data_IF_390645910219
#
_entry.id   IF_390645910219
#
_cell.length_a   1.000
_cell.length_b   1.000
_cell.length_c   1.000
_cell.angle_alpha   90.00
_cell.angle_beta   90.00
_cell.angle_gamma   90.00
#
_symmetry.space_group_name_H-M   'P 1'
#
loop_
_entity.id
_entity.type
_entity.pdbx_description
1 polymer ?
#
# COMPACT_ATOMS: atom_id res chain seq x y z
N UNK A 1 -65.13 1.80 -16.63
CA UNK A 1 -63.87 2.01 -17.24
C UNK A 1 -62.96 2.78 -16.20
N UNK A 2 -62.77 1.84 -14.94
CA UNK A 2 -62.01 2.44 -13.99
C UNK A 2 -61.47 0.88 -13.54
N UNK A 3 -60.68 0.40 -14.37
CA UNK A 3 -59.85 -1.05 -13.90
C UNK A 3 -58.86 -1.30 -14.52
N UNK A 4 -57.85 -0.59 -15.13
CA UNK A 4 -56.36 -1.27 -15.99
C UNK A 4 -55.42 -0.85 -15.59
N UNK A 5 -54.84 0.35 -14.77
CA UNK A 5 -54.03 1.65 -15.22
C UNK A 5 -52.82 0.99 -13.86
N UNK A 6 -53.30 -0.13 -12.69
CA UNK A 6 -52.34 0.46 -11.79
C UNK A 6 -51.60 -1.30 -11.29
N UNK A 7 -51.70 -2.06 -12.21
CA UNK A 7 -50.86 -3.40 -11.74
C UNK A 7 -50.09 -3.94 -12.82
N UNK A 8 -49.32 -2.87 -13.83
CA UNK A 8 -48.33 -3.18 -14.10
C UNK A 8 -46.65 -2.33 -14.01
N UNK A 9 -46.86 -2.05 -12.88
CA UNK A 9 -45.62 -1.02 -12.45
C UNK A 9 -44.95 -1.66 -11.03
N UNK A 10 -45.20 -2.44 -10.99
CA UNK A 10 -44.54 -3.85 -9.53
C UNK A 10 -43.89 -4.68 -9.63
N UNK A 11 -43.79 -5.59 -11.20
CA UNK A 11 -43.99 -6.48 -11.36
C UNK A 11 -42.06 -6.83 -11.80
N UNK A 12 -41.67 -5.49 -12.84
CA UNK A 12 -40.21 -6.24 -13.07
C UNK A 12 -38.60 -5.84 -12.07
N UNK A 13 -39.10 -4.55 -11.06
CA UNK A 13 -37.99 -4.75 -10.41
C UNK A 13 -37.68 -5.78 -9.06
N UNK A 14 -38.23 -6.77 -9.05
CA UNK A 14 -38.49 -7.73 -8.20
C UNK A 14 -37.61 -8.83 -8.82
N UNK A 15 -37.89 -8.90 -10.29
CA UNK A 15 -36.38 -9.92 -11.17
C UNK A 15 -35.39 -9.18 -11.24
N UNK A 16 -34.71 -8.08 -10.87
CA UNK A 16 -33.55 -7.81 -11.14
C UNK A 16 -32.91 -8.11 -9.82
N UNK A 17 -33.62 -8.05 -8.18
CA UNK A 17 -33.20 -8.50 -7.39
C UNK A 17 -32.78 -10.16 -6.92
N UNK A 18 -33.26 -11.28 -8.06
CA UNK A 18 -33.20 -12.26 -7.79
C UNK A 18 -31.98 -12.51 -8.47
N UNK A 19 -31.48 -12.25 -9.53
CA UNK A 19 -30.30 -12.17 -10.37
C UNK A 19 -28.69 -12.02 -9.50
N UNK A 20 -29.13 -10.99 -8.16
CA UNK A 20 -27.92 -10.41 -7.56
C UNK A 20 -27.68 -11.48 -6.17
N UNK A 21 -28.00 -12.83 -6.17
CA UNK A 21 -27.86 -13.73 -5.11
C UNK A 21 -27.60 -14.98 -5.64
N UNK A 22 -26.79 -14.93 -6.86
CA UNK A 22 -26.46 -16.32 -7.41
C UNK A 22 -25.07 -16.15 -7.98
N UNK A 23 -24.10 -15.27 -7.31
CA UNK A 23 -22.43 -15.08 -7.69
C UNK A 23 -21.97 -14.71 -5.98
N UNK A 24 -21.57 -15.49 -5.09
CA UNK A 24 -21.03 -15.47 -4.52
C UNK A 24 -20.64 -17.00 -3.98
N UNK A 25 -20.05 -17.90 -5.38
CA UNK A 25 -19.07 -18.39 -5.38
C UNK A 25 -17.57 -18.33 -4.68
N UNK A 26 -17.58 -18.27 -3.07
CA UNK A 26 -15.98 -18.36 -2.93
C UNK A 26 -15.37 -19.08 -3.83
N UNK A 27 -14.45 -18.75 -4.62
CA UNK A 27 -13.75 -19.00 -5.27
C UNK A 27 -12.68 -18.75 -4.36
N UNK A 28 -12.29 -19.41 -3.52
CA UNK A 28 -10.89 -20.12 -3.27
C UNK A 28 -10.12 -20.70 -4.12
N UNK A 29 -10.05 -19.93 -5.33
CA UNK A 29 -8.72 -20.45 -5.83
C UNK A 29 -7.72 -20.33 -4.91
N UNK A 30 -7.30 -21.51 -4.37
CA UNK A 30 -5.58 -21.61 -3.98
C UNK A 30 -5.52 -21.79 -5.64
N UNK A 31 -5.00 -20.76 -6.31
CA UNK A 31 -4.19 -20.60 -7.26
C UNK A 31 -2.14 -21.06 -6.77
N UNK A 32 -2.38 -22.23 -7.34
CA UNK A 32 -0.98 -22.74 -7.02
C UNK A 32 -0.06 -21.82 -8.18
N UNK A 33 0.39 -20.66 -7.79
CA UNK A 33 1.62 -20.20 -8.32
C UNK A 33 2.04 -18.92 -7.15
N UNK A 34 2.63 -18.80 -6.51
CA UNK A 34 3.53 -17.81 -6.08
C UNK A 34 3.11 -16.40 -5.96
N UNK A 35 2.13 -15.87 -6.05
CA UNK A 35 1.74 -14.78 -6.33
C UNK A 35 0.52 -14.57 -4.72
N UNK A 36 0.62 -12.96 -4.83
CA UNK A 36 -0.15 -12.05 -3.70
C UNK A 36 -1.72 -12.14 -3.97
N UNK A 37 -2.67 -12.14 -3.13
CA UNK A 37 -3.58 -11.73 -3.36
C UNK A 37 -4.04 -10.73 -4.08
N UNK A 38 -5.68 -10.68 -4.59
CA UNK A 38 -5.84 -9.51 -5.38
C UNK A 38 -5.98 -8.36 -4.77
N UNK A 39 -6.13 -8.28 -3.38
CA UNK A 39 -6.70 -7.95 -2.20
C UNK A 39 -5.31 -7.12 -1.21
N UNK A 40 -4.04 -7.91 -1.85
CA UNK A 40 -3.00 -7.33 -1.17
C UNK A 40 -2.24 -6.26 -2.36
N UNK A 41 -2.60 -6.61 -3.69
CA UNK A 41 -1.87 -5.95 -4.58
C UNK A 41 -3.10 -4.66 -4.64
N UNK A 42 -3.98 -4.62 -4.54
CA UNK A 42 -5.42 -3.18 -4.66
C UNK A 42 -4.44 -2.54 -3.36
N UNK A 43 -4.10 -3.49 -2.45
CA UNK A 43 -3.68 -2.16 -1.32
C UNK A 43 -2.35 -1.43 -1.35
N UNK A 44 -1.48 -2.42 -1.83
CA UNK A 44 -0.08 -1.80 -1.93
C UNK A 44 -0.53 -1.16 -3.36
N UNK A 45 -1.03 -0.77 -4.34
CA UNK A 45 -1.21 0.28 -5.14
C UNK A 45 -2.27 1.34 -4.86
N UNK A 46 -3.07 1.58 -4.12
CA UNK A 46 -3.93 2.29 -3.35
C UNK A 46 -2.90 2.85 -2.64
N UNK A 47 -2.21 2.56 -1.46
CA UNK A 47 -0.79 3.23 -0.73
C UNK A 47 0.48 3.67 -1.67
N UNK A 48 1.12 3.20 -3.09
CA UNK A 48 1.64 3.61 -4.23
C UNK A 48 0.72 5.28 -4.65
N UNK A 49 0.01 5.42 -4.84
CA UNK A 49 -1.02 6.30 -5.43
C UNK A 49 -1.21 7.40 -4.47
N UNK A 50 -0.71 7.24 -2.74
CA UNK A 50 -0.84 8.05 -2.07
C UNK A 50 0.50 8.64 -1.62
N UNK A 51 1.28 8.23 -2.68
CA UNK A 51 3.00 9.00 -2.26
C UNK A 51 3.56 9.49 -3.86
N UNK A 52 4.18 10.47 -3.93
CA UNK A 52 5.07 11.14 -3.95
C UNK A 52 6.44 10.45 -4.38
N UNK A 53 6.80 10.07 -5.61
CA UNK A 53 7.63 9.53 -6.00
C UNK A 53 8.70 9.87 -7.14
N UNK A 54 9.41 11.07 -7.40
CA UNK A 54 9.95 11.47 -8.01
C UNK A 54 11.03 10.58 -8.74
N UNK A 55 11.61 9.77 -7.69
CA UNK A 55 12.81 9.01 -8.39
C UNK A 55 12.09 7.77 -9.07
N UNK A 56 11.12 7.59 -8.81
CA UNK A 56 10.66 6.29 -9.23
C UNK A 56 10.76 5.17 -8.74
N UNK A 57 11.28 4.74 -7.11
CA UNK A 57 11.58 3.94 -6.46
C UNK A 57 10.28 2.90 -6.27
N UNK A 58 9.24 3.10 -6.83
CA UNK A 58 7.95 2.28 -6.78
C UNK A 58 7.92 1.85 -8.01
N UNK A 59 8.69 2.30 -9.43
CA UNK A 59 8.50 1.79 -10.74
C UNK A 59 7.97 0.46 -10.98
N UNK A 60 8.39 -0.88 -10.49
CA UNK A 60 8.45 -2.17 -10.48
C UNK A 60 6.80 -2.41 -9.95
N UNK A 61 6.22 -1.78 -9.37
CA UNK A 61 5.05 -1.75 -8.74
C UNK A 61 3.48 -1.59 -9.87
N UNK A 62 3.71 -2.68 -10.96
CA UNK A 62 2.98 -2.68 -11.61
C UNK A 62 2.62 -4.49 -11.74
N UNK A 63 1.46 -4.81 -12.64
CA UNK A 63 1.00 -6.30 -13.07
C UNK A 63 0.53 -6.81 -11.95
N UNK A 64 -0.12 -7.68 -12.15
CA UNK A 64 -0.69 -8.99 -11.02
C UNK A 64 0.24 -9.66 -9.73
N UNK A 65 1.20 -10.17 -10.24
CA UNK A 65 2.25 -10.60 -8.88
C UNK A 65 2.68 -9.95 -7.99
N UNK A 66 2.34 -9.26 -7.32
CA UNK A 66 2.94 -8.26 -6.34
C UNK A 66 4.45 -8.57 -5.75
N UNK A 67 4.23 -9.86 -5.51
CA UNK A 67 5.38 -10.50 -5.04
C UNK A 67 6.75 -10.50 -5.36
N UNK A 68 6.40 -9.86 -7.01
CA UNK A 68 7.75 -9.84 -7.81
C UNK A 68 8.37 -8.09 -7.61
N UNK A 69 7.54 -7.15 -7.08
CA UNK A 69 7.69 -5.81 -6.96
C UNK A 69 8.76 -5.35 -5.73
N UNK A 70 9.51 -4.87 -6.36
CA UNK A 70 10.61 -4.28 -5.15
C UNK A 70 10.18 -3.99 -3.80
N UNK A 71 11.12 -4.34 -2.72
CA UNK A 71 10.87 -4.38 -1.63
C UNK A 71 9.79 -4.86 -1.28
N UNK A 72 8.78 -5.68 -2.19
CA UNK A 72 7.79 -6.77 -1.86
C UNK A 72 8.25 -7.94 -1.59
N UNK A 73 8.10 -8.89 -0.39
CA UNK A 73 8.24 -9.97 0.12
C UNK A 73 7.06 -10.94 0.61
N UNK A 74 6.46 -11.92 -0.63
CA UNK A 74 5.87 -13.24 0.60
C UNK A 74 6.18 -14.34 0.99
N UNK A 75 5.35 -14.77 2.13
CA UNK A 75 5.56 -16.00 2.54
C UNK A 75 5.49 -17.34 1.04
N UNK A 76 6.80 -18.05 1.03
CA UNK A 76 6.89 -19.45 0.65
C UNK A 76 6.19 -20.06 0.37
N UNK A 77 5.37 -20.05 1.73
CA UNK A 77 4.16 -21.21 2.42
C UNK A 77 3.21 -21.23 2.06
N UNK A 78 2.51 -19.69 1.94
CA UNK A 78 1.31 -19.15 1.59
C UNK A 78 0.86 -18.42 0.88
N UNK A 79 2.29 -17.68 0.32
CA UNK A 79 1.50 -16.70 -1.16
C UNK A 79 1.44 -15.37 -0.60
N UNK A 80 0.77 -14.93 0.96
CA UNK A 80 0.83 -13.25 1.80
C UNK A 80 1.80 -12.97 1.74
N UNK A 81 1.78 -11.32 1.22
CA UNK A 81 2.75 -10.60 1.76
C UNK A 81 2.94 -10.99 3.22
N UNK A 82 4.27 -10.73 3.70
CA UNK A 82 4.83 -10.46 4.78
C UNK A 82 5.96 -9.77 5.53
N UNK A 83 6.53 -9.13 3.88
CA UNK A 83 7.30 -8.22 4.57
C UNK A 83 6.74 -7.14 3.05
N UNK A 84 7.20 -5.78 3.72
CA UNK A 84 7.37 -4.17 2.86
C UNK A 84 8.53 -3.82 3.23
N UNK A 85 9.64 -3.48 2.08
CA UNK A 85 10.61 -2.86 2.59
C UNK A 85 11.07 -1.74 1.65
N UNK A 86 10.77 -0.28 2.38
CA UNK A 86 10.83 0.70 1.61
C UNK A 86 11.89 1.61 2.16
N UNK A 87 12.62 0.89 2.63
CA UNK A 87 14.03 1.79 3.01
C UNK A 87 14.91 2.72 2.09
N UNK A 88 14.81 3.88 2.35
CA UNK A 88 15.78 4.74 1.17
C UNK A 88 17.18 4.52 1.47
N UNK A 89 17.91 3.32 0.71
CA UNK A 89 19.44 3.49 1.00
C UNK A 89 19.99 4.17 0.01
N UNK A 90 19.12 5.04 -0.80
CA UNK A 90 20.08 6.21 -1.73
C UNK A 90 20.07 7.12 -1.02
N UNK A 91 19.31 7.67 0.14
CA UNK A 91 19.21 8.93 0.80
C UNK A 91 19.89 8.55 2.06
N UNK A 92 19.86 7.13 2.63
CA UNK A 92 20.81 6.94 3.91
C UNK A 92 22.69 6.94 3.26
N UNK A 93 22.64 6.16 2.11
CA UNK A 93 23.70 6.27 1.56
C UNK A 93 24.60 8.03 1.21
N UNK A 94 23.72 8.52 0.61
CA UNK A 94 23.83 10.27 0.23
C UNK A 94 23.76 11.04 2.00
N UNK A 95 23.02 10.65 2.81
CA UNK A 95 23.28 11.61 4.57
C UNK A 95 24.89 10.61 4.96
N UNK A 96 25.20 9.75 4.88
CA UNK A 96 26.36 9.00 5.04
C UNK A 96 27.66 9.65 4.43
N UNK A 97 27.77 10.05 3.08
CA UNK A 97 28.50 10.82 2.39
C UNK A 97 28.88 12.11 2.89
N UNK A 98 27.89 13.16 2.75
CA UNK A 98 28.05 14.30 3.90
C UNK A 98 28.55 14.26 5.07
N UNK A 99 27.73 13.22 6.26
CA UNK A 99 28.33 13.38 7.44
C UNK A 99 30.20 13.43 7.68
N UNK A 100 31.06 12.98 6.53
CA UNK A 100 32.36 12.43 6.81
C UNK A 100 32.79 13.81 5.97
N UNK A 101 32.80 14.77 5.02
CA UNK A 101 33.07 15.81 4.31
C UNK A 101 32.73 16.84 4.54
N UNK A 102 33.38 17.47 6.06
CA UNK A 102 32.42 18.59 6.29
C UNK A 102 32.93 20.31 5.93
N UNK A 103 33.29 20.30 4.51
CA UNK A 103 34.50 20.80 3.72
C UNK A 103 33.05 21.97 3.06
N UNK A 104 32.29 21.08 2.53
CA UNK A 104 30.58 22.01 2.25
C UNK A 104 29.51 21.97 2.99
N UNK A 105 29.13 22.84 3.49
CA UNK A 105 28.12 23.57 3.84
C UNK A 105 27.10 23.77 3.31
N UNK A 106 26.98 23.49 1.22
CA UNK A 106 25.57 23.06 0.82
C UNK A 106 25.08 22.06 0.78
N UNK A 107 24.48 21.75 1.43
CA UNK A 107 23.06 20.57 1.07
C UNK A 107 22.46 20.85 0.28
N UNK A 108 22.91 20.21 -1.39
CA UNK A 108 21.62 20.69 -2.26
C UNK A 108 21.01 20.21 -2.32
N UNK A 109 19.77 20.51 -2.48
CA UNK A 109 18.12 20.27 -2.44
C UNK A 109 17.44 19.24 -2.57
N UNK A 110 18.60 17.92 -3.12
CA UNK A 110 18.49 17.15 -3.63
C UNK A 110 17.68 15.50 -3.04
N UNK A 111 17.97 15.93 -1.25
CA UNK A 111 17.21 15.17 -0.64
C UNK A 111 15.46 14.69 -1.09
N UNK A 112 14.65 15.54 -1.20
CA UNK A 112 13.21 15.44 -1.93
C UNK A 112 13.35 14.80 -3.10
N UNK A 113 14.12 14.69 -4.00
CA UNK A 113 14.41 14.08 -5.21
C UNK A 113 14.54 12.02 -5.25
N UNK A 114 14.74 11.91 -4.38
CA UNK A 114 15.15 11.08 -3.66
C UNK A 114 14.27 10.02 -2.73
N UNK A 115 13.25 10.92 -2.13
CA UNK A 115 12.58 10.15 -1.05
C UNK A 115 11.02 10.05 -1.62
N UNK A 116 10.57 8.78 -1.19
CA UNK A 116 8.99 9.06 -1.17
C UNK A 116 8.43 9.70 0.21
N UNK A 117 7.89 10.42 -0.36
CA UNK A 117 7.05 11.66 -0.12
C UNK A 117 5.63 11.46 -0.14
N UNK A 118 4.70 12.54 0.80
CA UNK A 118 3.75 12.22 0.58
C UNK A 118 2.88 13.27 1.90
N UNK A 119 1.46 13.60 1.70
CA UNK A 119 0.42 14.01 3.06
C UNK A 119 -0.14 12.80 3.78
N UNK A 120 -1.40 12.96 4.06
CA UNK A 120 -1.66 11.54 4.44
C UNK A 120 -1.52 10.29 3.91
N UNK A 121 -1.04 9.07 4.30
CA UNK A 121 -0.56 8.10 4.20
C UNK A 121 -2.34 7.44 3.90
N UNK A 122 -2.44 6.84 2.91
CA UNK A 122 -3.68 5.92 2.47
C UNK A 122 -3.60 4.66 3.16
N UNK A 123 -4.83 4.44 4.17
CA UNK A 123 -5.14 3.72 5.56
C UNK A 123 -5.12 2.44 4.34
N UNK A 124 -4.93 1.53 3.21
CA UNK A 124 -5.30 0.80 3.00
C UNK A 124 -3.86 -0.28 3.57
N UNK A 125 -3.37 0.09 3.76
CA UNK A 125 -1.85 -1.31 3.99
C UNK A 125 -2.56 -1.65 5.75
N UNK A 126 -3.28 -1.16 5.91
CA UNK A 126 -4.02 -1.74 7.56
C UNK A 126 -5.11 -3.22 7.17
N UNK A 127 -5.31 -3.33 5.76
CA UNK A 127 -5.68 -4.66 5.19
C UNK A 127 -4.54 -5.45 5.33
N UNK A 128 -3.39 -5.60 5.20
CA UNK A 128 -2.29 -6.68 5.22
C UNK A 128 -1.91 -7.32 6.68
N UNK A 129 -3.16 -8.00 6.73
CA UNK A 129 -3.13 -8.37 7.91
C UNK A 129 -1.95 -9.82 8.11
N UNK A 130 -1.75 -9.96 7.22
CA UNK A 130 -0.37 -11.25 7.54
C UNK A 130 0.78 -10.06 7.60
N UNK A 131 1.22 -8.99 7.42
CA UNK A 131 2.49 -8.10 7.30
C UNK A 131 2.93 -8.56 8.59
N UNK A 132 4.38 -8.71 8.95
CA UNK A 132 5.49 -8.89 9.83
C UNK A 132 6.60 -7.85 9.87
N UNK A 133 7.10 -7.36 8.83
CA UNK A 133 8.13 -6.26 8.70
C UNK A 133 7.72 -5.04 7.73
N UNK A 134 7.70 -3.90 8.60
CA UNK A 134 7.51 -2.73 7.79
C UNK A 134 8.65 -1.84 7.88
N UNK A 135 9.53 -1.50 6.66
CA UNK A 135 10.56 -0.42 6.56
C UNK A 135 9.80 0.66 6.09
N UNK A 136 10.29 2.07 6.40
CA UNK A 136 9.79 3.61 5.68
C UNK A 136 10.81 3.92 5.87
N UNK A 137 12.05 3.60 7.06
CA UNK A 137 13.31 4.56 7.10
C UNK A 137 14.05 5.25 6.11
N UNK A 138 14.53 6.32 6.16
CA UNK A 138 14.79 7.49 4.98
C UNK A 138 14.02 8.01 3.89
N UNK A 139 12.65 7.92 4.40
CA UNK A 139 12.26 8.63 3.25
C UNK A 139 11.52 10.45 4.51
N UNK A 140 10.65 10.87 3.36
CA UNK A 140 9.97 12.52 3.80
C UNK A 140 8.88 12.72 3.94
N UNK A 141 8.09 11.83 4.86
CA UNK A 141 6.97 12.35 5.11
C UNK A 141 6.40 13.64 5.91
N UNK A 142 7.44 14.70 5.32
CA UNK A 142 7.04 15.85 5.56
C UNK A 142 6.03 16.73 6.88
N UNK A 143 6.72 15.88 8.21
CA UNK A 143 6.65 15.83 9.35
C UNK A 143 5.16 15.43 9.95
N UNK A 144 4.24 14.88 8.84
CA UNK A 144 3.00 14.06 9.00
C UNK A 144 3.19 13.29 10.17
N UNK A 145 1.83 12.98 10.51
CA UNK A 145 1.84 12.46 12.18
C UNK A 145 2.00 10.57 11.39
N UNK A 146 1.96 9.87 12.61
CA UNK A 146 2.37 8.47 12.44
C UNK A 146 1.06 7.93 12.54
N UNK A 147 0.76 6.83 11.19
CA UNK A 147 -0.56 6.98 10.30
C UNK A 147 -0.97 5.67 11.97
N UNK A 148 -2.48 6.01 12.51
CA UNK A 148 -3.23 5.49 13.38
C UNK A 148 -2.88 4.07 13.22
N UNK A 149 -3.65 3.70 12.08
CA UNK A 149 -3.82 2.55 11.10
C UNK A 149 -2.85 1.54 11.26
N UNK A 150 -1.66 1.80 11.83
CA UNK A 150 -0.44 0.86 12.19
C UNK A 150 -0.55 0.31 13.69
N UNK A 151 -1.21 0.56 14.11
CA UNK A 151 -1.64 -0.65 14.93
C UNK A 151 -2.79 -1.81 15.11
N UNK A 152 -3.29 -1.33 13.59
CA UNK A 152 -4.04 -2.31 13.17
C UNK A 152 -3.72 -3.38 12.85
N UNK A 153 -2.18 -3.36 12.44
CA UNK A 153 -1.65 -5.02 11.78
C UNK A 153 -1.20 -5.29 13.06
N UNK A 154 -1.91 -6.52 13.28
CA UNK A 154 -1.55 -7.59 14.42
C UNK A 154 -0.44 -8.78 14.39
N UNK A 155 -0.14 -8.33 13.64
CA UNK A 155 1.35 -9.40 13.04
C UNK A 155 2.29 -8.86 12.51
N UNK A 156 2.62 -7.41 13.09
CA UNK A 156 3.88 -6.50 12.45
C UNK A 156 4.82 -7.13 13.88
N UNK A 157 6.00 -7.06 13.62
CA UNK A 157 7.03 -7.61 14.78
C UNK A 157 8.20 -6.75 14.32
N UNK A 158 8.28 -6.14 13.32
CA UNK A 158 9.48 -5.52 12.52
C UNK A 158 9.11 -3.62 12.22
N UNK A 159 8.75 -2.56 12.99
CA UNK A 159 8.85 -1.57 12.49
C UNK A 159 9.69 -0.95 12.30
N UNK A 160 10.04 -0.16 11.31
CA UNK A 160 11.22 1.08 11.32
C UNK A 160 10.23 2.34 10.34
N UNK A 161 10.93 3.29 11.02
CA UNK A 161 9.82 4.99 10.74
C UNK A 161 11.32 5.94 11.03
N UNK A 162 12.49 5.28 11.50
CA UNK A 162 13.20 6.10 11.40
C UNK A 162 14.14 6.90 10.52
N UNK A 163 14.37 8.47 10.58
CA UNK A 163 14.69 9.28 9.72
C UNK A 163 13.57 9.95 8.66
N UNK A 164 12.21 9.12 8.50
CA UNK A 164 11.02 9.20 7.92
C UNK A 164 10.26 10.46 8.09
N UNK A 165 11.12 11.66 8.57
CA UNK A 165 10.17 12.60 9.12
C UNK A 165 8.70 13.04 9.10
N UNK A 166 8.75 11.52 9.80
CA UNK A 166 7.24 12.10 11.08
C UNK A 166 7.39 12.87 12.20
N UNK A 167 6.68 13.58 12.06
CA UNK A 167 6.30 14.61 12.87
C UNK A 167 5.02 13.99 14.31
N UNK A 168 5.58 14.72 15.73
CA UNK A 168 4.70 14.66 16.89
C UNK A 168 3.44 15.74 16.13
N UNK A 169 2.25 15.29 16.48
CA UNK A 169 1.23 15.94 16.68
C UNK A 169 0.50 16.17 17.92
#
# INVERSE_FOLDING_TARGET
MIKLAFLIRGTALLLCLLIFQAASTSHGQASGSGACTSSERDALLSFKASLLDPAGRLSSWQGEDCCQWKGVHCSNRTGHLIKLNLRNIDMEDYMGYYMYDYSDYSYPNRSRSLSLSGGEMSSSLATLQHLRYLDLSWNDFNGTSIPVFLSSLKNLRYLNLSSAGFGLT
#
